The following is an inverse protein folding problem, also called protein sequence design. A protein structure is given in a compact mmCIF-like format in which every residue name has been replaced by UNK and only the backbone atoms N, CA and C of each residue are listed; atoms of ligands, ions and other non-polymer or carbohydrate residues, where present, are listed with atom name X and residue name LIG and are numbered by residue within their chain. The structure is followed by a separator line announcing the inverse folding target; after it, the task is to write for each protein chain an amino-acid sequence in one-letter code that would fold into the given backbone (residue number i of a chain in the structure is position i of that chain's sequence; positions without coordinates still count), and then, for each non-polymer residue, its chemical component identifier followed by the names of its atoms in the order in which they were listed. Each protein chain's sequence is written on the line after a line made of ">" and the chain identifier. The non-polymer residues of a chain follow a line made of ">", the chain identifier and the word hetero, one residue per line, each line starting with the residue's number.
data_IF_893098754732
#
_entry.id   IF_893098754732
#
_cell.length_a   1.000
_cell.length_b   1.000
_cell.length_c   1.000
_cell.angle_alpha   90.00
_cell.angle_beta   90.00
_cell.angle_gamma   90.00
#
_symmetry.space_group_name_H-M   'P 1'
#
loop_
_entity.id
_entity.type
_entity.pdbx_description
1 polymer ?
#
# COMPACT_ATOMS: atom_id res chain seq x y z
N UNK A 1 -6.66 5.40 -4.18
CA UNK A 1 -7.06 5.16 -5.50
C UNK A 1 -6.62 3.49 -5.93
N UNK A 2 -7.47 3.01 -6.67
CA UNK A 2 -7.39 1.51 -7.59
C UNK A 2 -6.51 1.87 -8.56
N UNK A 3 -4.93 0.96 -8.53
CA UNK A 3 -5.20 0.88 -10.13
C UNK A 3 -4.72 -0.49 -10.56
N UNK A 4 -5.26 -0.77 -11.57
CA UNK A 4 -5.20 -2.13 -12.21
C UNK A 4 -4.25 -1.89 -13.04
N UNK A 5 -2.83 -3.29 -13.13
CA UNK A 5 -1.82 -3.66 -13.95
C UNK A 5 -2.31 -4.69 -14.55
N UNK A 6 -2.12 -5.01 -15.70
CA UNK A 6 -1.99 -6.02 -16.78
C UNK A 6 -0.80 -6.86 -16.43
N UNK A 7 -0.88 -7.91 -15.76
CA UNK A 7 0.83 -8.63 -15.76
C UNK A 7 0.80 -9.74 -17.14
N UNK A 8 1.10 -8.92 -18.16
CA UNK A 8 1.54 -8.77 -19.58
C UNK A 8 3.11 -9.39 -19.33
N UNK A 9 3.42 -10.51 -19.73
CA UNK A 9 5.32 -10.56 -19.60
C UNK A 9 5.58 -10.57 -21.08
N UNK A 10 7.13 -10.32 -21.38
CA UNK A 10 7.48 -10.06 -22.68
C UNK A 10 7.31 -11.15 -23.67
N UNK A 11 7.01 -12.03 -23.75
CA UNK A 11 6.38 -13.57 -24.35
C UNK A 11 5.23 -13.05 -24.49
N UNK A 12 4.26 -12.59 -24.35
CA UNK A 12 2.84 -12.20 -24.31
C UNK A 12 2.06 -12.88 -23.54
N UNK A 13 2.48 -13.50 -22.24
CA UNK A 13 1.85 -14.36 -21.52
C UNK A 13 1.27 -14.06 -20.16
N UNK A 14 0.10 -14.25 -19.52
CA UNK A 14 -0.37 -13.82 -18.51
C UNK A 14 0.21 -13.94 -17.15
N UNK A 15 0.99 -13.90 -16.50
CA UNK A 15 2.07 -14.22 -15.30
C UNK A 15 1.91 -12.72 -14.12
N UNK A 16 1.33 -13.09 -13.48
CA UNK A 16 1.88 -11.70 -12.32
C UNK A 16 2.64 -12.32 -11.58
N UNK A 17 3.35 -13.78 -11.15
CA UNK A 17 4.64 -13.95 -10.76
C UNK A 17 5.66 -13.46 -11.20
N UNK A 18 5.70 -13.28 -12.79
CA UNK A 18 6.47 -12.75 -13.29
C UNK A 18 7.02 -11.60 -13.95
N UNK A 19 5.71 -10.96 -13.53
CA UNK A 19 6.05 -9.02 -13.75
C UNK A 19 5.97 -8.97 -12.37
N UNK A 20 5.31 -8.87 -11.34
CA UNK A 20 5.81 -8.19 -9.79
C UNK A 20 6.72 -9.04 -9.31
N UNK A 21 6.69 -10.09 -9.87
CA UNK A 21 7.72 -11.09 -8.67
C UNK A 21 7.60 -11.20 -7.93
N UNK A 22 8.62 -11.69 -6.76
CA UNK A 22 8.68 -12.54 -4.89
C UNK A 22 8.15 -11.25 -3.98
N UNK A 23 8.13 -11.99 -2.91
CA UNK A 23 7.92 -10.97 -2.00
C UNK A 23 9.27 -10.26 -1.44
N UNK A 24 10.68 -10.01 -1.97
CA UNK A 24 11.85 -9.55 -2.32
C UNK A 24 11.32 -8.54 -3.50
N UNK A 25 11.16 -8.49 -4.03
CA UNK A 25 10.59 -7.51 -5.28
C UNK A 25 9.63 -6.75 -4.83
N UNK A 26 8.41 -6.90 -4.00
CA UNK A 26 7.75 -6.36 -3.74
C UNK A 26 7.98 -5.02 -2.71
N UNK A 27 8.85 -6.18 -1.57
CA UNK A 27 9.79 -4.86 -0.84
C UNK A 27 10.82 -3.95 -1.30
N UNK A 28 11.48 -4.16 -2.71
CA UNK A 28 11.97 -3.56 -3.23
C UNK A 28 11.45 -2.23 -4.07
N UNK A 29 9.94 -2.76 -4.69
CA UNK A 29 9.04 -1.82 -5.15
C UNK A 29 8.37 -1.20 -4.01
N UNK A 30 8.32 -1.09 -2.56
CA UNK A 30 8.04 -0.38 -1.36
C UNK A 30 9.33 1.10 -1.35
N UNK A 31 10.64 0.61 -1.08
CA UNK A 31 11.64 1.60 -1.60
C UNK A 31 11.53 2.62 -3.00
N UNK A 32 11.53 1.93 -3.81
CA UNK A 32 11.42 2.54 -5.77
C UNK A 32 10.50 3.32 -5.37
N UNK A 33 9.46 3.35 -5.22
CA UNK A 33 8.02 4.08 -4.87
C UNK A 33 8.38 5.29 -4.14
N UNK A 34 8.70 5.02 -2.97
CA UNK A 34 9.28 6.27 -2.23
C UNK A 34 9.83 7.24 -2.53
N UNK A 35 10.93 6.66 -2.81
CA UNK A 35 12.10 7.35 -3.68
C UNK A 35 11.67 8.43 -4.87
N UNK A 36 10.44 7.70 -6.24
CA UNK A 36 10.15 8.13 -7.14
C UNK A 36 9.03 9.33 -6.54
N UNK A 37 8.54 9.13 -5.75
CA UNK A 37 7.43 9.96 -5.28
C UNK A 37 8.43 10.95 -4.79
N UNK A 38 9.03 11.16 -3.47
CA UNK A 38 9.76 12.26 -3.39
C UNK A 38 10.59 12.97 -4.47
N UNK A 39 11.36 12.08 -4.54
CA UNK A 39 11.97 13.21 -6.19
C UNK A 39 11.35 14.07 -7.55
N UNK A 40 9.72 13.33 -7.13
CA UNK A 40 8.70 14.86 -7.87
C UNK A 40 7.80 15.25 -6.72
N UNK A 41 8.70 16.14 -5.53
CA UNK A 41 8.52 16.76 -4.61
C UNK A 41 7.17 16.61 -3.30
N UNK A 42 7.01 15.37 -3.50
CA UNK A 42 5.93 14.83 -2.37
C UNK A 42 7.17 15.11 -0.91
N UNK A 43 6.91 14.91 -0.12
CA UNK A 43 7.21 14.55 1.41
C UNK A 43 6.95 13.60 2.15
N UNK A 44 7.02 12.07 1.72
CA UNK A 44 6.58 11.42 2.37
C UNK A 44 7.98 10.37 2.87
N UNK A 45 7.37 9.80 3.89
CA UNK A 45 8.69 8.49 4.83
C UNK A 45 7.72 7.23 4.17
N UNK A 46 9.28 6.22 4.37
CA UNK A 46 8.78 4.74 3.80
C UNK A 46 7.90 4.33 5.22
N UNK A 47 7.29 3.75 5.07
CA UNK A 47 6.70 2.07 5.90
C UNK A 47 8.13 1.63 6.43
N UNK A 48 7.43 1.48 7.58
CA UNK A 48 8.09 0.45 8.50
C UNK A 48 8.48 -0.93 7.64
N UNK A 49 9.63 -1.87 7.96
CA UNK A 49 9.51 -3.17 7.32
C UNK A 49 8.65 -4.16 8.05
N UNK A 50 7.68 -5.16 7.72
CA UNK A 50 7.20 -6.00 8.20
C UNK A 50 7.99 -6.92 9.55
N UNK A 51 9.14 -6.91 9.01
CA UNK A 51 10.46 -7.51 10.42
C UNK A 51 10.29 -6.48 11.59
N UNK A 52 9.80 -5.50 11.04
CA UNK A 52 10.04 -4.83 12.54
C UNK A 52 8.90 -4.72 12.93
N UNK A 53 7.24 -4.47 12.14
CA UNK A 53 6.10 -4.14 13.08
C UNK A 53 5.30 -5.34 13.06
N UNK A 54 5.83 -6.54 12.65
CA UNK A 54 4.79 -7.56 12.41
C UNK A 54 3.56 -7.31 12.19
N UNK A 55 3.19 -6.11 11.35
CA UNK A 55 1.58 -6.10 11.01
C UNK A 55 1.15 -6.51 9.73
N UNK A 56 0.01 -7.22 9.94
CA UNK A 56 -0.57 -7.81 9.15
C UNK A 56 -1.55 -7.34 8.18
N UNK A 57 -1.31 -7.62 6.80
CA UNK A 57 -2.90 -6.64 6.23
C UNK A 57 -4.28 -7.01 6.86
N UNK A 58 -5.05 -6.16 7.51
CA UNK A 58 -6.82 -5.84 7.91
C UNK A 58 -7.46 -5.63 6.63
N UNK A 59 -8.74 -6.50 6.80
CA UNK A 59 -9.68 -5.44 6.12
C UNK A 59 -10.44 -4.23 6.53
N UNK A 60 -10.17 -3.43 5.52
CA UNK A 60 -11.31 -2.26 5.97
C UNK A 60 -12.15 -2.27 7.44
N UNK A 61 -13.04 -3.12 7.19
CA UNK A 61 -13.97 -3.22 8.34
C UNK A 61 -13.70 -3.49 9.89
N UNK A 62 -12.65 -4.19 9.85
CA UNK A 62 -11.98 -4.77 10.80
C UNK A 62 -10.87 -3.72 11.14
N UNK A 63 -10.36 -3.02 10.55
CA UNK A 63 -9.69 -1.85 10.75
C UNK A 63 -10.16 -0.68 11.76
N UNK A 64 -10.89 -0.41 10.72
CA UNK A 64 -11.94 0.63 11.36
C UNK A 64 -12.81 0.23 12.58
N UNK A 65 -12.83 -1.11 12.97
CA UNK A 65 -13.52 -1.06 14.74
C UNK A 65 -12.41 -1.00 15.50
N UNK A 66 -11.12 -1.50 15.33
CA UNK A 66 -9.73 -1.59 15.92
C UNK A 66 -9.21 0.11 16.04
N UNK A 67 -9.80 1.01 14.92
CA UNK A 67 -9.08 2.23 15.53
C UNK A 67 -10.58 2.87 15.57
N UNK A 68 -10.26 4.42 15.97
CA UNK A 68 -11.86 4.96 16.84
C UNK A 68 -12.00 5.67 15.53
N UNK A 69 -11.77 5.75 14.35
CA UNK A 69 -11.99 6.15 13.04
C UNK A 69 -13.65 6.62 12.94
N UNK A 70 -14.28 5.63 13.64
CA UNK A 70 -16.06 5.88 13.70
C UNK A 70 -16.12 7.01 14.45
N UNK A 71 -15.46 7.10 15.76
CA UNK A 71 -15.50 8.05 16.50
C UNK A 71 -15.00 9.68 16.50
N UNK A 72 -14.04 9.52 15.37
CA UNK A 72 -13.82 10.67 14.26
C UNK A 72 -14.32 11.06 13.34
N UNK A 73 -14.59 10.26 12.59
CA UNK A 73 -15.07 10.58 11.17
C UNK A 73 -16.64 11.45 12.43
N UNK A 74 -17.66 10.11 13.10
CA UNK A 74 -18.78 11.40 13.78
C UNK A 74 -18.87 12.37 14.48
N UNK A 75 -17.78 12.78 14.80
CA UNK A 75 -17.31 13.88 15.33
C UNK A 75 -16.91 15.21 13.98
N UNK A 76 -16.61 14.92 13.71
CA UNK A 76 -15.76 15.52 12.13
C UNK A 76 -17.44 15.80 11.32
N UNK A 77 -18.16 14.54 10.96
CA UNK A 77 -19.62 15.31 10.67
C UNK A 77 -20.44 15.84 11.05
N UNK A 78 -20.83 15.40 12.72
CA UNK A 78 -21.27 17.04 13.60
C UNK A 78 -20.96 18.00 13.80
N UNK A 79 -19.62 18.65 13.07
CA UNK A 79 -19.25 20.15 13.44
C UNK A 79 -19.07 20.65 12.28
N UNK A 80 -19.69 20.05 11.18
CA UNK A 80 -20.54 20.30 9.57
C UNK A 80 -22.01 20.69 9.60
#
# INVERSE_FOLDING_TARGET
>A
MHFGAVPLTKDGRLSAKEVIGNKKALTEFQDRYNQFINERGFQLERGESKLVTQKKHQDMDQYKQGTKYHETVFYQAKKK
#
